data_IF_115551931275
#
_entry.id   IF_115551931275
#
_cell.length_a   1.000
_cell.length_b   1.000
_cell.length_c   1.000
_cell.angle_alpha   90.00
_cell.angle_beta   90.00
_cell.angle_gamma   90.00
#
_symmetry.space_group_name_H-M   'P 1'
#
loop_
_entity.id
_entity.type
_entity.pdbx_description
1 polymer ?
#
# COMPACT_ATOMS: atom_id res chain seq x y z
N UNK A 1 -0.60 13.95 -16.05
CA UNK A 1 -0.86 13.34 -14.82
C UNK A 1 0.32 13.01 -14.03
N UNK A 2 0.33 13.76 -12.82
CA UNK A 2 0.93 14.38 -11.97
C UNK A 2 1.82 13.63 -11.31
N UNK A 3 1.23 12.48 -10.81
CA UNK A 3 2.00 11.25 -9.48
C UNK A 3 2.32 10.03 -10.24
N UNK A 4 3.80 9.64 -10.29
CA UNK A 4 4.53 8.36 -10.92
C UNK A 4 5.01 7.95 -9.85
N UNK A 5 5.18 6.19 -9.80
CA UNK A 5 5.96 5.54 -8.93
C UNK A 5 7.28 5.52 -8.95
N UNK A 6 7.93 5.80 -7.92
CA UNK A 6 9.19 5.43 -7.70
C UNK A 6 10.25 4.21 -8.77
N UNK A 7 10.82 4.70 -9.49
CA UNK A 7 11.72 3.94 -10.44
C UNK A 7 13.54 3.59 -9.95
N UNK A 8 13.73 4.50 -9.36
CA UNK A 8 15.14 4.08 -8.23
C UNK A 8 15.20 3.32 -7.46
N UNK A 9 16.06 2.20 -7.28
CA UNK A 9 16.01 1.24 -6.25
C UNK A 9 16.69 1.93 -5.54
N UNK A 10 16.45 1.45 -4.44
CA UNK A 10 17.01 2.02 -2.90
C UNK A 10 17.09 0.99 -1.69
N UNK A 11 17.91 1.84 -0.22
CA UNK A 11 17.57 0.55 0.69
C UNK A 11 16.65 0.87 1.66
N UNK A 12 15.71 1.58 1.52
CA UNK A 12 14.87 2.10 2.36
C UNK A 12 14.17 0.95 2.96
N UNK A 13 13.88 -0.56 2.23
CA UNK A 13 12.97 -1.70 2.81
C UNK A 13 14.11 -1.91 4.23
N UNK A 14 15.25 -1.99 4.03
CA UNK A 14 16.65 -1.97 5.23
C UNK A 14 15.79 -1.75 6.87
N UNK A 15 15.20 -0.60 6.51
CA UNK A 15 14.95 0.38 7.72
C UNK A 15 13.58 0.22 8.17
N UNK A 16 12.18 0.19 7.24
CA UNK A 16 11.12 0.09 7.63
C UNK A 16 10.79 -1.04 6.38
N UNK A 17 9.72 -2.33 7.13
CA UNK A 17 8.85 -2.61 6.56
C UNK A 17 7.69 -2.20 6.45
N UNK A 18 6.11 -3.12 6.10
CA UNK A 18 5.40 -2.01 6.00
C UNK A 18 5.02 -1.49 6.92
N UNK A 19 5.18 -1.32 8.06
CA UNK A 19 4.59 -0.70 9.54
C UNK A 19 3.11 0.02 9.12
N UNK A 20 2.59 -1.30 9.61
CA UNK A 20 0.86 -0.97 9.26
C UNK A 20 0.27 -0.03 10.16
N UNK A 21 1.00 -0.24 11.76
CA UNK A 21 -0.38 0.85 12.49
C UNK A 21 0.70 2.40 12.40
N UNK A 22 2.05 1.99 12.56
CA UNK A 22 2.64 3.68 12.15
C UNK A 22 1.91 4.22 11.31
N UNK A 23 1.86 3.58 10.04
CA UNK A 23 1.43 4.08 8.85
C UNK A 23 0.33 5.15 9.07
N UNK A 24 -0.97 3.77 9.91
CA UNK A 24 -2.30 4.57 9.96
C UNK A 24 -2.33 5.32 11.66
N UNK A 25 -1.39 5.65 11.71
CA UNK A 25 -1.04 6.60 12.86
C UNK A 25 -0.67 7.64 12.15
N UNK A 26 0.42 7.72 11.03
CA UNK A 26 0.92 8.97 10.66
C UNK A 26 -0.09 9.71 9.73
N UNK A 27 -1.27 8.83 8.60
CA UNK A 27 -2.61 8.95 7.88
C UNK A 27 -3.57 10.49 8.87
N UNK A 28 -3.33 9.37 10.28
CA UNK A 28 -4.36 10.63 10.99
C UNK A 28 -3.70 11.90 11.29
N UNK A 29 -2.14 11.46 11.84
CA UNK A 29 -1.61 12.87 12.27
C UNK A 29 -1.48 14.02 10.81
N UNK A 30 -1.21 12.99 9.87
CA UNK A 30 -1.51 14.33 8.60
C UNK A 30 -2.82 15.15 8.26
N UNK A 31 -3.64 14.49 8.50
CA UNK A 31 -5.47 15.00 8.74
C UNK A 31 -5.25 15.94 9.90
N UNK A 32 -4.87 16.12 10.99
CA UNK A 32 -5.40 16.69 12.10
C UNK A 32 -4.36 17.88 11.92
N UNK A 33 -3.42 18.24 11.38
CA UNK A 33 -2.02 18.62 11.42
C UNK A 33 -2.09 19.73 10.07
N UNK A 34 -2.77 19.26 8.64
CA UNK A 34 -2.89 20.04 7.54
C UNK A 34 -1.78 19.65 6.70
N UNK A 35 -1.42 18.49 7.09
CA UNK A 35 -0.19 17.59 5.84
C UNK A 35 1.28 17.90 6.43
N UNK A 36 1.46 18.47 7.37
CA UNK A 36 2.74 18.73 7.98
C UNK A 36 3.37 18.15 9.30
N UNK A 37 4.10 17.26 9.54
CA UNK A 37 3.93 16.04 10.34
C UNK A 37 5.73 16.57 11.29
N UNK A 38 6.19 17.22 12.10
CA UNK A 38 7.23 17.08 12.72
C UNK A 38 7.62 15.85 14.14
N UNK A 39 8.86 15.75 13.72
CA UNK A 39 9.07 14.85 14.36
C UNK A 39 9.20 14.99 15.69
N UNK A 40 9.43 16.02 16.03
CA UNK A 40 9.03 16.54 17.67
C UNK A 40 8.19 15.92 18.27
N UNK A 41 7.12 16.84 17.33
CA UNK A 41 5.43 16.59 17.83
C UNK A 41 5.39 15.10 18.18
N UNK A 42 5.65 14.29 16.72
CA UNK A 42 5.21 13.16 17.19
C UNK A 42 5.91 11.96 17.84
N UNK A 43 6.99 12.20 18.62
CA UNK A 43 7.81 11.91 19.66
C UNK A 43 7.18 12.80 20.99
N UNK A 44 7.01 13.58 21.08
CA UNK A 44 5.92 14.34 22.40
C UNK A 44 4.60 13.73 22.24
N UNK A 45 3.98 13.50 21.45
CA UNK A 45 2.54 12.92 22.01
C UNK A 45 2.37 11.36 21.21
N UNK A 46 4.03 10.75 21.19
CA UNK A 46 3.59 9.13 21.42
C UNK A 46 2.89 8.64 19.97
N UNK A 47 2.68 9.23 19.36
CA UNK A 47 1.65 8.89 17.91
C UNK A 47 1.74 7.29 17.20
N UNK A 48 2.88 6.67 17.48
CA UNK A 48 4.02 5.98 17.09
C UNK A 48 4.06 4.41 18.29
N UNK A 49 3.17 4.79 19.45
CA UNK A 49 3.73 4.14 20.53
C UNK A 49 5.30 4.50 21.46
N UNK A 50 5.76 3.51 22.38
CA UNK A 50 7.03 3.76 22.55
C UNK A 50 8.38 3.18 21.81
N UNK A 51 8.49 4.25 21.05
CA UNK A 51 9.26 4.14 19.77
C UNK A 51 10.61 5.45 21.32
N UNK A 52 11.82 5.14 20.30
CA UNK A 52 13.21 5.94 20.51
C UNK A 52 12.68 6.97 19.84
N UNK A 53 13.46 8.20 19.64
CA UNK A 53 13.43 9.45 18.93
C UNK A 53 13.69 9.63 17.37
N UNK A 54 15.05 8.69 17.71
CA UNK A 54 15.40 8.17 16.18
C UNK A 54 14.94 6.92 15.43
N UNK A 55 14.22 6.30 16.13
CA UNK A 55 13.05 5.24 15.42
C UNK A 55 11.72 6.15 14.90
N UNK A 56 11.26 7.07 15.61
CA UNK A 56 10.21 8.16 15.36
C UNK A 56 10.89 8.65 13.87
N UNK A 57 11.99 9.41 14.16
CA UNK A 57 12.33 10.34 12.80
C UNK A 57 12.41 9.32 11.78
N UNK A 58 12.92 8.01 11.69
CA UNK A 58 13.17 7.12 10.58
C UNK A 58 11.39 6.67 10.09
N UNK A 59 10.53 6.76 10.77
CA UNK A 59 9.00 6.45 10.40
C UNK A 59 9.06 7.34 10.18
N UNK A 60 9.19 8.91 10.20
CA UNK A 60 8.61 9.83 9.48
C UNK A 60 9.19 9.90 8.23
N UNK A 61 10.55 9.67 8.36
CA UNK A 61 11.25 9.91 6.79
C UNK A 61 10.52 8.93 5.78
N UNK A 62 10.37 8.05 5.80
CA UNK A 62 9.75 6.58 5.11
C UNK A 62 8.42 7.13 5.09
N UNK A 63 7.58 7.15 6.30
CA UNK A 63 6.05 7.56 5.81
C UNK A 63 6.06 8.80 4.82
N UNK A 64 6.74 9.50 5.08
CA UNK A 64 6.89 10.44 3.75
C UNK A 64 7.25 10.39 2.39
N UNK A 65 8.05 9.23 2.24
CA UNK A 65 8.00 9.04 1.26
C UNK A 65 7.54 7.81 0.41
N UNK A 66 6.17 6.84 0.94
CA UNK A 66 5.46 6.44 0.93
C UNK A 66 3.94 7.63 0.39
N UNK A 67 3.98 8.47 1.44
CA UNK A 67 2.35 8.56 1.22
C UNK A 67 2.16 10.47 0.92
N UNK A 68 3.55 11.41 1.39
CA UNK A 68 3.67 12.78 0.72
C UNK A 68 3.63 12.98 -0.62
N UNK A 69 3.87 12.02 -1.33
CA UNK A 69 4.26 11.71 -2.81
C UNK A 69 2.82 11.35 -3.16
N UNK A 70 1.67 11.11 -2.64
CA UNK A 70 0.25 10.94 -3.22
C UNK A 70 -0.90 11.60 -2.37
N UNK A 71 -0.81 12.65 -1.63
CA UNK A 71 -1.43 13.71 -1.34
C UNK A 71 -2.82 13.82 -1.34
N UNK A 72 -3.66 13.34 -2.61
CA UNK A 72 -4.77 13.20 -2.69
C UNK A 72 -5.32 12.18 -2.38
N UNK A 73 -4.33 10.68 -1.99
CA UNK A 73 -4.35 9.04 -1.66
C UNK A 73 -4.96 9.39 0.12
N UNK A 74 -3.66 10.51 0.38
CA UNK A 74 -2.93 10.18 1.37
C UNK A 74 -4.69 11.49 2.19
N UNK A 75 -4.94 12.33 1.47
CA UNK A 75 -6.37 12.81 1.95
C UNK A 75 -7.30 11.96 2.38
N UNK A 76 -7.86 10.54 1.64
CA UNK A 76 -8.30 10.36 1.98
C UNK A 76 -7.80 9.13 3.14
N UNK A 77 -7.28 8.43 2.89
CA UNK A 77 -6.62 7.23 3.56
C UNK A 77 -6.51 8.23 5.68
N UNK A 78 -6.29 9.39 5.76
CA UNK A 78 -6.72 10.59 6.88
C UNK A 78 -7.97 10.26 7.38
N UNK A 79 -8.42 10.23 6.47
CA UNK A 79 -10.36 10.77 7.18
C UNK A 79 -10.86 9.24 6.94
N UNK A 80 -10.48 7.89 6.51
CA UNK A 80 -11.13 6.86 6.45
C UNK A 80 -11.43 5.49 7.51
N UNK A 81 -13.08 5.90 7.82
CA UNK A 81 -13.16 5.20 8.86
C UNK A 81 -14.64 4.50 8.80
N UNK A 82 -14.78 3.45 9.19
CA UNK A 82 -13.63 2.38 9.77
C UNK A 82 -13.09 2.19 8.24
N UNK A 83 -11.82 0.81 9.00
CA UNK A 83 -10.98 0.24 8.22
C UNK A 83 -10.40 -0.84 8.37
N UNK A 84 -10.93 -1.97 7.92
CA UNK A 84 -10.84 -3.37 8.31
C UNK A 84 -9.20 -3.40 8.23
N UNK A 85 -8.36 -4.25 9.08
CA UNK A 85 -7.19 -4.74 9.44
C UNK A 85 -6.68 -5.20 7.96
N UNK A 86 -6.68 -5.89 7.33
CA UNK A 86 -6.93 -6.59 5.86
C UNK A 86 -6.43 -5.49 5.34
N UNK A 87 -7.44 -4.31 5.18
CA UNK A 87 -7.50 -3.39 4.08
C UNK A 87 -6.32 -2.60 4.78
N UNK A 88 -6.10 -2.65 5.92
CA UNK A 88 -4.83 -1.22 6.28
C UNK A 88 -3.48 -2.05 5.24
N UNK A 89 -3.30 -3.47 6.09
CA UNK A 89 -2.03 -4.49 5.15
C UNK A 89 -2.05 -3.96 4.09
N UNK A 90 -2.98 -4.24 2.82
CA UNK A 90 -3.12 -4.29 1.92
C UNK A 90 -2.90 -2.72 1.28
N UNK A 91 -3.14 -1.59 1.63
CA UNK A 91 -3.34 -0.31 1.43
C UNK A 91 -1.66 0.32 2.03
N UNK A 92 -1.15 -0.36 2.94
CA UNK A 92 0.66 -0.26 3.05
C UNK A 92 1.16 -0.94 2.36
N UNK A 93 1.10 -2.15 1.54
CA UNK A 93 1.52 -3.33 0.83
C UNK A 93 1.83 -2.29 -0.68
N UNK A 94 0.74 -1.68 -1.05
CA UNK A 94 0.47 -0.93 -2.44
C UNK A 94 1.33 0.34 -2.24
N UNK A 95 1.33 1.29 -1.40
CA UNK A 95 2.45 2.26 -1.24
C UNK A 95 3.79 2.00 -1.10
N UNK A 96 3.99 0.47 -0.42
CA UNK A 96 5.52 0.55 0.02
C UNK A 96 5.83 -0.66 -1.79
N UNK A 97 4.74 -0.80 -2.45
CA UNK A 97 5.50 -1.08 -4.08
C UNK A 97 5.47 0.13 -4.97
N UNK A 98 4.47 1.40 -4.84
CA UNK A 98 4.98 2.47 -5.45
C UNK A 98 6.24 3.31 -4.75
N UNK A 99 6.43 2.98 -3.68
CA UNK A 99 7.87 3.86 -3.15
C UNK A 99 9.22 2.91 -3.35
N UNK A 100 8.76 1.27 -3.58
CA UNK A 100 9.90 0.71 -4.13
C UNK A 100 10.09 -0.17 -4.94
N UNK A 101 10.78 0.04 -6.39
CA UNK A 101 10.65 -0.68 -7.46
C UNK A 101 11.54 -2.24 -7.16
N UNK A 102 11.79 -2.50 -6.24
CA UNK A 102 12.65 -3.85 -5.96
C UNK A 102 11.00 -4.91 -5.51
N UNK A 103 10.82 -4.11 -4.41
CA UNK A 103 9.08 -4.54 -3.31
C UNK A 103 8.87 -4.54 -4.50
N UNK A 104 7.79 -3.93 -5.29
CA UNK A 104 7.17 -3.61 -6.46
C UNK A 104 7.29 -5.17 -7.25
N UNK A 105 8.63 -5.37 -7.71
CA UNK A 105 8.96 -6.52 -8.88
C UNK A 105 9.01 -7.36 -7.81
N UNK A 106 9.30 -7.70 -6.71
CA UNK A 106 9.48 -8.75 -5.70
C UNK A 106 8.05 -9.89 -5.87
N UNK A 107 7.15 -8.73 -5.36
CA UNK A 107 5.35 -9.04 -4.65
C UNK A 107 4.69 -9.62 -6.04
N UNK A 108 5.13 -8.72 -6.96
CA UNK A 108 4.32 -8.67 -8.31
C UNK A 108 4.59 -9.36 -9.54
N UNK A 109 6.12 -10.38 -9.55
CA UNK A 109 6.55 -10.92 -10.13
C UNK A 109 7.10 -12.10 -9.50
N UNK A 110 8.24 -11.96 -8.93
CA UNK A 110 9.06 -12.93 -8.46
C UNK A 110 7.97 -14.25 -7.50
N UNK A 111 7.34 -13.31 -6.79
CA UNK A 111 6.45 -14.20 -5.70
C UNK A 111 5.62 -14.91 -6.75
N UNK A 112 4.76 -14.13 -7.63
CA UNK A 112 3.80 -14.51 -8.64
C UNK A 112 4.56 -15.82 -9.30
N UNK A 113 5.45 -16.05 -9.90
CA UNK A 113 6.31 -17.14 -10.92
C UNK A 113 6.49 -18.13 -9.22
N UNK A 114 7.04 -17.69 -8.42
CA UNK A 114 6.84 -18.89 -7.25
C UNK A 114 5.90 -19.29 -7.07
N UNK A 115 4.54 -18.86 -7.19
CA UNK A 115 3.35 -19.51 -7.00
C UNK A 115 2.69 -20.12 -8.10
N UNK A 116 2.84 -19.85 -9.16
CA UNK A 116 2.96 -20.70 -10.07
C UNK A 116 3.74 -21.60 -10.38
N UNK A 117 5.07 -21.60 -9.53
CA UNK A 117 5.83 -22.60 -9.98
C UNK A 117 5.73 -24.05 -9.03
N UNK A 118 6.36 -25.14 -9.43
CA UNK A 118 6.44 -26.38 -8.59
C UNK A 118 6.14 -26.70 -7.28
N UNK A 119 6.77 -25.30 -6.62
CA UNK A 119 6.75 -25.77 -5.11
C UNK A 119 6.16 -24.70 -4.05
N UNK A 120 5.19 -23.43 -4.97
CA UNK A 120 4.28 -22.13 -4.61
C UNK A 120 5.15 -22.25 -3.14
N UNK A 121 6.27 -21.43 -2.99
CA UNK A 121 7.74 -21.29 -1.95
C UNK A 121 8.15 -20.53 -1.99
N UNK A 122 8.78 -19.61 -1.07
CA UNK A 122 9.90 -19.00 -1.22
C UNK A 122 10.63 -19.17 0.12
N UNK A 123 11.90 -18.88 0.00
CA UNK A 123 12.57 -18.41 1.65
C UNK A 123 13.87 -17.07 1.06
N UNK A 124 14.91 -17.20 2.46
CA UNK A 124 15.35 -15.75 2.28
C UNK A 124 17.02 -16.36 1.20
N UNK A 125 17.52 -17.31 0.74
CA UNK A 125 18.64 -17.11 0.04
C UNK A 125 17.90 -17.25 -1.25
N UNK A 126 16.99 -17.77 -1.73
CA UNK A 126 16.20 -17.58 -2.95
C UNK A 126 15.82 -16.36 -3.41
N UNK A 127 15.39 -15.57 -2.16
CA UNK A 127 15.26 -14.45 -2.24
C UNK A 127 16.19 -13.24 -2.87
N UNK A 128 17.53 -13.70 -1.78
CA UNK A 128 18.53 -12.88 -1.64
C UNK A 128 19.66 -12.99 -3.13
N UNK A 129 19.46 -14.02 -3.82
CA UNK A 129 19.68 -14.60 -5.23
C UNK A 129 19.31 -13.68 -6.58
N UNK A 130 17.57 -13.90 -6.16
CA UNK A 130 16.85 -12.88 -7.09
C UNK A 130 17.12 -11.40 -6.89
N UNK A 131 17.21 -10.94 -5.80
CA UNK A 131 17.75 -9.20 -5.77
C UNK A 131 19.38 -9.47 -6.54
N UNK A 132 19.94 -10.37 -6.37
CA UNK A 132 21.44 -10.35 -7.16
C UNK A 132 20.84 -10.39 -8.74
N UNK A 133 20.53 -11.08 -9.20
CA UNK A 133 19.96 -11.34 -10.37
C UNK A 133 19.07 -9.71 -11.03
N UNK A 134 18.24 -9.18 -10.28
CA UNK A 134 17.30 -7.94 -10.64
C UNK A 134 18.76 -6.65 -10.36
N UNK A 135 19.00 -6.70 -9.46
CA UNK A 135 20.28 -5.34 -9.36
C UNK A 135 21.87 -6.06 -9.12
N UNK A 136 22.44 -6.38 -10.02
CA UNK A 136 23.58 -6.65 -9.88
C UNK A 136 24.78 -5.66 -9.70
N UNK A 137 25.95 -6.05 -8.93
CA UNK A 137 26.67 -5.48 -8.16
C UNK A 137 26.32 -4.57 -7.50
N UNK A 138 24.95 -3.96 -7.42
CA UNK A 138 24.32 -3.00 -6.37
C UNK A 138 24.72 -3.12 -5.13
N UNK A 139 25.11 -3.98 -4.38
CA UNK A 139 24.84 -4.40 -2.48
C UNK A 139 25.67 -5.98 -2.60
N UNK A 140 26.64 -5.59 -1.33
CA UNK A 140 27.39 -6.79 -0.65
C UNK A 140 25.96 -7.86 -0.39
N UNK A 141 26.43 -9.16 0.04
CA UNK A 141 25.74 -10.01 0.41
C UNK A 141 25.30 -9.75 1.64
N UNK A 142 25.45 -9.28 2.99
CA UNK A 142 25.10 -8.98 3.69
C UNK A 142 23.66 -7.91 3.48
N UNK A 143 23.98 -6.50 3.07
CA UNK A 143 22.77 -6.15 2.55
C UNK A 143 21.71 -6.96 2.10
N UNK A 144 22.31 -7.13 0.96
CA UNK A 144 21.22 -8.19 0.19
C UNK A 144 20.54 -9.01 0.59
N UNK A 145 21.02 -9.72 1.62
CA UNK A 145 20.57 -10.85 2.81
C UNK A 145 18.87 -9.72 3.64
N UNK A 146 19.71 -8.85 4.34
CA UNK A 146 18.82 -7.74 5.20
C UNK A 146 17.58 -7.47 4.39
N UNK A 147 17.53 -6.82 2.86
CA UNK A 147 17.02 -6.59 2.02
C UNK A 147 15.70 -7.75 2.14
N UNK A 148 16.06 -9.02 1.55
CA UNK A 148 15.43 -10.05 1.56
C UNK A 148 15.13 -10.21 2.85
N UNK A 149 14.84 -10.24 4.11
CA UNK A 149 14.67 -10.66 4.87
C UNK A 149 13.53 -9.47 5.45
N UNK A 150 13.81 -7.98 5.15
CA UNK A 150 12.66 -7.51 5.32
C UNK A 150 11.56 -7.15 4.38
N UNK A 151 11.87 -7.59 2.93
CA UNK A 151 10.56 -7.99 2.22
C UNK A 151 10.06 -8.97 2.18
N UNK A 152 10.74 -10.49 2.65
CA UNK A 152 9.81 -11.65 2.98
C UNK A 152 9.07 -10.61 4.40
N UNK A 153 9.59 -10.42 5.66
CA UNK A 153 8.94 -9.69 6.75
C UNK A 153 7.70 -8.98 6.02
N UNK A 154 7.51 -8.15 5.05
CA UNK A 154 6.65 -7.01 4.58
C UNK A 154 5.72 -7.99 3.74
N UNK A 155 5.63 -8.92 3.43
CA UNK A 155 4.84 -9.92 2.20
C UNK A 155 4.35 -11.04 3.57
N UNK A 156 5.31 -11.34 4.04
CA UNK A 156 4.01 -12.20 5.45
C UNK A 156 2.65 -10.79 6.21
N UNK A 157 3.56 -9.72 6.64
CA UNK A 157 2.41 -8.56 7.30
C UNK A 157 1.63 -8.15 5.85
N UNK A 158 1.58 -8.41 4.98
CA UNK A 158 0.76 -8.36 3.63
C UNK A 158 -0.27 -9.60 3.24
N UNK A 159 -0.35 -10.73 4.04
CA UNK A 159 -0.81 -12.05 3.88
C UNK A 159 -0.41 -12.79 2.77
N UNK A 160 1.00 -12.53 2.52
CA UNK A 160 0.81 -13.01 0.51
C UNK A 160 2.22 -14.10 0.92
N UNK A 161 2.44 -14.42 2.33
CA UNK A 161 3.80 -15.41 2.40
C UNK A 161 2.62 -15.52 3.97
N UNK A 162 2.37 -17.24 3.79
CA UNK A 162 1.47 -17.85 5.00
C UNK A 162 2.23 -17.90 6.73
N UNK A 163 3.36 -18.07 6.69
CA UNK A 163 4.44 -18.17 7.58
C UNK A 163 5.83 -17.77 7.24
N UNK A 164 6.31 -17.59 8.57
CA UNK A 164 7.67 -16.82 9.20
C UNK A 164 8.86 -18.48 8.81
N UNK A 165 8.04 -20.15 8.49
CA UNK A 165 8.76 -20.60 8.60
C UNK A 165 8.91 -21.29 7.28
N UNK A 166 10.55 -21.41 7.07
CA UNK A 166 11.17 -22.16 5.87
C UNK A 166 10.88 -23.63 5.45
N UNK A 167 10.25 -23.64 4.15
CA UNK A 167 9.65 -23.00 3.50
C UNK A 167 8.45 -22.07 3.59
N UNK A 168 8.84 -21.14 2.77
CA UNK A 168 7.65 -20.10 3.51
C UNK A 168 6.28 -20.24 1.94
N UNK A 169 5.00 -20.52 2.52
CA UNK A 169 3.97 -21.21 1.55
C UNK A 169 3.99 -19.81 0.92
N UNK A 170 3.70 -19.64 -0.28
CA UNK A 170 3.11 -18.14 -0.70
C UNK A 170 1.30 -18.39 -1.04
N UNK A 171 0.75 -17.03 -0.59
CA UNK A 171 -0.65 -17.24 -0.50
C UNK A 171 -1.12 -15.72 -1.27
N UNK A 172 -2.27 -15.76 -1.46
CA UNK A 172 -3.07 -14.40 -2.07
C UNK A 172 -3.87 -13.70 -0.81
N UNK A 173 -3.85 -12.17 -0.24
CA UNK A 173 -4.70 -12.19 0.34
C UNK A 173 -6.11 -11.65 -0.06
N UNK A 174 -7.18 -11.58 0.74
CA UNK A 174 -8.93 -11.62 0.28
C UNK A 174 -8.57 -9.94 0.21
N UNK A 175 -8.74 -9.50 -1.00
CA UNK A 175 -8.93 -8.30 -1.26
C UNK A 175 -10.92 -8.05 -1.02
N UNK A 176 -10.99 -6.82 -0.60
CA UNK A 176 -12.04 -6.00 -0.15
C UNK A 176 -12.77 -5.35 -1.81
N UNK A 177 -13.48 -5.40 -1.92
CA UNK A 177 -13.96 -4.44 -3.23
C UNK A 177 -14.28 -3.09 -2.94
N UNK A 178 -13.94 -2.79 -1.76
CA UNK A 178 -13.22 -1.08 -1.44
C UNK A 178 -12.17 -1.05 -1.26
N UNK A 179 -11.39 -2.17 -0.98
CA UNK A 179 -10.21 -2.32 -1.08
C UNK A 179 -9.45 -2.20 -2.97
N UNK A 180 -10.45 -2.83 -3.44
CA UNK A 180 -9.67 -2.63 -4.63
C UNK A 180 -10.16 -1.46 -5.49
N UNK A 181 -11.28 -1.06 -4.96
CA UNK A 181 -11.77 0.13 -5.63
C UNK A 181 -10.81 1.73 -5.18
N UNK A 182 -10.27 1.42 -4.34
CA UNK A 182 -9.22 2.12 -3.41
C UNK A 182 -8.09 2.30 -4.30
N UNK A 183 -7.32 0.86 -4.69
CA UNK A 183 -6.42 0.99 -5.86
C UNK A 183 -6.33 1.32 -7.05
N UNK A 184 -7.68 1.15 -8.03
CA UNK A 184 -8.31 1.84 -8.79
C UNK A 184 -8.45 3.49 -9.10
N UNK A 185 -8.37 4.42 -8.16
CA UNK A 185 -8.52 5.38 -8.28
C UNK A 185 -7.31 5.86 -7.76
N UNK A 186 -6.19 5.16 -7.38
CA UNK A 186 -4.97 5.35 -6.57
C UNK A 186 -4.55 5.00 -7.98
N UNK A 187 -4.44 4.18 -8.77
CA UNK A 187 -3.65 3.82 -10.07
C UNK A 187 -4.43 5.16 -11.07
N UNK A 188 -5.67 5.09 -10.85
CA UNK A 188 -5.81 6.21 -12.13
C UNK A 188 -5.46 7.53 -11.90
N UNK A 189 -4.42 8.32 -10.46
CA UNK A 189 -3.78 9.43 -11.09
C UNK A 189 -2.48 9.27 -10.56
N UNK A 190 -2.06 7.81 -10.97
CA UNK A 190 -0.41 7.66 -10.99
C UNK A 190 -0.03 7.13 -11.99
N UNK A 191 0.98 7.28 -12.98
CA UNK A 191 2.26 7.02 -14.09
C UNK A 191 2.28 5.69 -13.56
N UNK A 192 2.01 4.94 -14.14
CA UNK A 192 3.13 3.00 -13.68
C UNK A 192 3.44 2.72 -14.96
N UNK A 193 4.14 1.90 -15.02
CA UNK A 193 4.31 0.12 -15.73
C UNK A 193 3.09 -0.48 -15.91
N UNK A 194 3.07 -0.96 -17.23
CA UNK A 194 1.28 -2.03 -17.43
C UNK A 194 0.06 -1.28 -17.86
N UNK A 195 -0.89 -1.94 -17.62
CA UNK A 195 -1.92 -1.23 -18.02
C UNK A 195 -3.10 -1.37 -16.47
N UNK A 196 -4.56 -0.77 -17.01
CA UNK A 196 -5.70 -1.17 -15.48
C UNK A 196 -5.33 -2.33 -14.87
N UNK A 197 -5.31 -3.14 -15.67
CA UNK A 197 -5.81 -4.63 -15.07
C UNK A 197 -4.76 -5.39 -15.04
N UNK A 198 -3.37 -5.49 -16.23
CA UNK A 198 -2.58 -6.07 -15.91
C UNK A 198 -0.94 -5.17 -15.58
N UNK A 199 -1.13 -5.11 -14.43
CA UNK A 199 0.21 -4.50 -13.67
C UNK A 199 0.66 -5.26 -11.99
N UNK A 200 2.13 -5.03 -11.70
CA UNK A 200 2.26 -5.56 -10.30
C UNK A 200 1.58 -5.42 -9.01
N UNK A 201 0.63 -4.22 -9.23
CA UNK A 201 -0.30 -3.92 -7.89
C UNK A 201 -1.51 -4.89 -7.74
N UNK A 202 -1.72 -5.41 -8.89
CA UNK A 202 -3.03 -6.26 -8.82
C UNK A 202 -2.64 -7.93 -9.09
N UNK A 203 -1.68 -7.99 -9.75
CA UNK A 203 -0.83 -9.52 -9.67
C UNK A 203 -0.31 -9.77 -7.95
N UNK A 204 0.32 -8.62 -7.14
CA UNK A 204 0.84 -9.28 -6.30
C UNK A 204 -0.48 -9.63 -5.08
N UNK A 205 -1.54 -9.67 -5.43
CA UNK A 205 -2.56 -9.56 -4.63
C UNK A 205 -3.65 -10.82 -5.05
N UNK A 206 -2.71 -11.52 -5.94
CA UNK A 206 -3.43 -12.80 -6.89
C UNK A 206 -4.74 -12.34 -7.67
N UNK A 207 -4.40 -10.84 -8.32
CA UNK A 207 -5.69 -10.41 -9.13
C UNK A 207 -5.16 -10.49 -10.51
N UNK A 208 -4.34 -11.83 -11.32
CA UNK A 208 -4.12 -11.60 -12.77
C UNK A 208 -5.28 -11.25 -13.89
N UNK A 209 -4.93 -10.92 -15.01
CA UNK A 209 -5.45 -10.12 -15.91
C UNK A 209 -7.18 -10.94 -15.57
N UNK A 210 -7.24 -12.00 -15.64
CA UNK A 210 -9.04 -12.62 -15.72
C UNK A 210 -9.97 -12.19 -14.75
N UNK A 211 -9.21 -12.10 -13.49
CA UNK A 211 -9.63 -12.06 -12.47
C UNK A 211 -9.71 -10.62 -11.98
N UNK A 212 -8.91 -10.14 -12.25
CA UNK A 212 -8.98 -8.56 -12.37
C UNK A 212 -9.95 -8.27 -13.27
N UNK A 213 -10.13 -8.26 -14.35
CA UNK A 213 -11.80 -8.04 -14.86
C UNK A 213 -12.71 -8.38 -14.47
N UNK A 214 -12.66 -9.64 -13.76
CA UNK A 214 -14.26 -10.11 -13.49
C UNK A 214 -14.78 -9.21 -12.15
N UNK A 215 -13.48 -9.09 -10.92
CA UNK A 215 -13.37 -8.33 -9.75
C UNK A 215 -14.28 -7.05 -10.24
N UNK A 216 -13.14 -5.96 -10.85
CA UNK A 216 -13.67 -4.61 -11.55
C UNK A 216 -14.78 -4.56 -12.36
N UNK A 217 -15.31 -5.46 -12.76
CA UNK A 217 -16.69 -5.49 -13.86
C UNK A 217 -17.94 -5.33 -12.62
N UNK A 218 -17.78 -5.87 -11.56
CA UNK A 218 -18.44 -6.35 -10.72
C UNK A 218 -18.49 -4.75 -9.45
N UNK A 219 -17.69 -4.13 -9.61
CA UNK A 219 -17.71 -2.69 -8.76
C UNK A 219 -18.30 -1.92 -9.47
N UNK A 220 -19.19 -0.97 -9.50
CA UNK A 220 -20.50 -0.21 -9.86
C UNK A 220 -19.54 1.57 -9.84
N UNK A 221 -18.55 1.51 -8.47
CA UNK A 221 -18.28 2.82 -8.68
C UNK A 221 -17.06 2.95 -9.69
N UNK A 222 -16.31 2.23 -10.20
CA UNK A 222 -15.56 2.22 -11.15
C UNK A 222 -16.03 1.92 -12.62
N UNK A 223 -17.29 1.58 -12.97
CA UNK A 223 -18.13 1.68 -14.07
C UNK A 223 -17.22 0.94 -15.28
N UNK A 224 -16.41 -0.15 -14.98
CA UNK A 224 -15.66 -0.66 -15.91
C UNK A 224 -16.94 -1.87 -16.95
N UNK A 225 -15.94 -1.70 -18.09
CA UNK A 225 -16.59 -2.54 -19.82
C UNK A 225 -15.18 -3.18 -20.16
N UNK A 226 -15.48 -4.40 -20.86
CA UNK A 226 -14.58 -4.16 -21.87
C UNK A 226 -14.70 -5.47 -23.17
N UNK A 227 -14.26 -4.77 -24.26
CA UNK A 227 -15.08 -4.94 -25.28
C UNK A 227 -13.63 -5.33 -26.32
N UNK A 228 -13.70 -7.00 -26.48
CA UNK A 228 -12.26 -7.25 -27.11
C UNK A 228 -11.30 -6.75 -26.28
N UNK A 229 -10.23 -6.44 -27.07
CA UNK A 229 -9.19 -5.71 -26.13
C UNK A 229 -9.34 -4.04 -25.69
N UNK A 230 -10.45 -3.43 -25.90
CA UNK A 230 -10.31 -2.61 -25.68
C UNK A 230 -10.43 -2.09 -23.94
N UNK A 231 -10.24 -1.64 -23.40
CA UNK A 231 -10.69 -1.05 -21.69
C UNK A 231 -11.38 -0.17 -21.68
N UNK A 232 -12.30 0.36 -20.91
CA UNK A 232 -12.85 1.00 -20.61
C UNK A 232 -13.98 1.48 -19.26
N UNK A 233 -13.53 2.41 -18.57
CA UNK A 233 -13.61 3.06 -17.46
C UNK A 233 -14.47 4.07 -17.34
N UNK A 234 -15.41 4.22 -17.47
CA UNK A 234 -16.28 4.90 -16.69
C UNK A 234 -16.69 5.63 -15.14
N UNK A 235 -15.47 5.94 -14.73
CA UNK A 235 -15.38 6.68 -13.45
C UNK A 235 -16.75 7.67 -12.82
N UNK A 236 -17.00 6.48 -12.00
CA UNK A 236 -18.33 7.52 -11.51
C UNK A 236 -18.27 8.58 -10.42
N UNK A 237 -17.10 9.08 -10.12
CA UNK A 237 -16.75 10.00 -9.49
C UNK A 237 -15.51 10.80 -10.25
N UNK A 238 -14.86 11.99 -10.12
CA UNK A 238 -14.11 12.84 -10.59
C UNK A 238 -12.80 12.36 -9.70
N UNK A 239 -12.77 12.09 -8.35
CA UNK A 239 -11.58 12.07 -7.73
C UNK A 239 -11.69 11.33 -6.81
N UNK A 240 -10.84 10.35 -6.12
CA UNK A 240 -10.49 9.61 -4.71
C UNK A 240 -11.83 10.21 -3.65
N UNK A 241 -11.45 11.51 -3.23
CA UNK A 241 -12.04 11.83 -2.39
C UNK A 241 -13.77 11.99 -2.80
N UNK A 242 -14.15 12.48 -3.67
CA UNK A 242 -15.59 12.32 -4.09
C UNK A 242 -16.07 10.31 -4.32
N UNK A 243 -15.43 9.59 -4.37
CA UNK A 243 -15.71 8.14 -4.54
C UNK A 243 -15.68 7.59 -3.08
N UNK A 244 -14.61 8.45 -1.99
CA UNK A 244 -14.71 8.30 -0.75
C UNK A 244 -15.96 8.65 0.06
N UNK A 245 -15.93 9.90 -0.38
CA UNK A 245 -17.33 10.25 0.32
C UNK A 245 -18.19 9.68 -0.15
N UNK A 246 -18.71 9.41 -1.18
CA UNK A 246 -19.74 8.75 -1.92
C UNK A 246 -20.24 6.70 -1.53
N UNK A 247 -19.01 6.34 -1.00
CA UNK A 247 -18.79 4.84 -0.46
C UNK A 247 -18.96 5.09 1.18
N UNK A 248 -19.18 6.06 1.47
CA UNK A 248 -19.62 6.31 3.04
C UNK A 248 -18.46 6.00 4.22
N UNK A 249 -17.08 5.95 3.64
CA UNK A 249 -16.18 5.17 4.37
C UNK A 249 -15.43 6.30 5.02
N UNK A 250 -15.66 7.36 4.78
CA UNK A 250 -15.22 8.90 5.58
C UNK A 250 -15.78 8.95 7.29
N UNK A 251 -15.59 9.34 7.78
CA UNK A 251 -15.69 9.67 8.97
C UNK A 251 -16.37 11.21 9.02
N UNK A 252 -17.96 10.80 9.45
CA UNK A 252 -18.95 12.28 9.74
C UNK A 252 -18.36 12.73 10.81
N UNK A 253 -17.97 14.50 10.90
CA UNK A 253 -17.83 15.21 11.38
C UNK A 253 -18.66 15.03 12.45
N UNK A 254 -18.24 14.38 13.83
CA UNK A 254 -19.10 14.21 14.85
C UNK A 254 -19.20 15.91 15.88
N UNK A 255 -20.67 16.19 14.96
CA UNK A 255 -21.31 17.67 15.39
C UNK A 255 -22.19 17.68 16.72
N UNK A 256 -20.82 16.69 17.81
CA UNK A 256 -20.89 17.22 19.28
C UNK A 256 -20.46 18.45 19.42
N UNK A 257 -19.82 19.31 19.03
CA UNK A 257 -20.19 20.68 18.76
C UNK A 257 -21.10 21.58 19.27
N UNK A 258 -22.77 21.37 19.18
CA UNK A 258 -23.36 22.20 18.61
C UNK A 258 -24.81 21.56 19.40
N UNK A 259 -24.46 20.67 20.15
CA UNK A 259 -25.68 20.62 21.21
C UNK A 259 -25.33 20.70 22.74
N UNK A 260 -24.22 21.54 23.08
CA UNK A 260 -23.99 22.17 23.78
C UNK A 260 -24.38 24.00 24.43
N UNK A 261 -24.47 24.19 22.70
CA UNK A 261 -24.63 25.84 22.67
C UNK A 261 -26.25 26.20 22.58
N UNK A 262 -27.15 25.01 22.80
CA UNK A 262 -28.46 25.06 22.51
C UNK A 262 -29.53 24.81 23.79
N UNK A 263 -28.89 24.52 24.79
CA UNK A 263 -28.97 24.03 26.08
C UNK A 263 -28.79 25.50 26.93
N UNK A 264 -28.17 26.48 26.49
CA UNK A 264 -28.05 27.69 27.49
C UNK A 264 -28.47 29.08 26.82
N UNK A 265 -29.87 28.64 26.06
CA UNK A 265 -30.42 29.98 26.15
C UNK A 265 -32.32 29.63 25.84
#
# INVERSE_FOLDING_TARGET
>A
MQYKEETQPHTRMMKCTLEIEPSRSYWHLCESTGGSVSKEKAFEESVFGSKTFLRVERLIADMRHRYDAYPFALEVLGKWRPMELSDRALICHWHTQLADPIYRKFTGDYLVERYYGPAGNVDNDMTSRWIELTVPDRWQIPTRNKIASKMLTSALSAGIIASNRNPRPILFPRVSDLALCYLMYLLREIQYEGSAISNPYLTSVGLDQDEAVRRIRGIRELGFSKQGDLLQFDWQHDSMMAWACSAGILAEVDNETNNMQRAAT
#
